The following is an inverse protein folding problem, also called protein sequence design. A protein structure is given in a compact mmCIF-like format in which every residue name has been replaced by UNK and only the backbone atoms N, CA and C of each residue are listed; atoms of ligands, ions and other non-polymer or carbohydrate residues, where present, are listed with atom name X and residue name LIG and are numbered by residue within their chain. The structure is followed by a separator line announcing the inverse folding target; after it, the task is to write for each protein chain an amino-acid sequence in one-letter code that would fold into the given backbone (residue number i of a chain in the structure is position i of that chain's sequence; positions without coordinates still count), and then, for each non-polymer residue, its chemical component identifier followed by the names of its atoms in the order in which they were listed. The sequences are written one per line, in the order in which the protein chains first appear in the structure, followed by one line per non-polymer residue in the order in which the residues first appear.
data_IF_103728902101
#
_entry.id   IF_103728902101
#
_cell.length_a   1.000
_cell.length_b   1.000
_cell.length_c   1.000
_cell.angle_alpha   90.00
_cell.angle_beta   90.00
_cell.angle_gamma   90.00
#
_symmetry.space_group_name_H-M   'P 1'
#
loop_
_entity.id
_entity.type
_entity.pdbx_description
1 polymer ?
#
# COMPACT_ATOMS: atom_id res chain seq x y z
N UNK A 1 -33.77 -13.78 -36.99
CA UNK A 1 -33.70 -13.13 -35.70
C UNK A 1 -32.89 -11.67 -36.04
N UNK A 2 -33.59 -10.93 -34.81
CA UNK A 2 -32.79 -9.65 -34.47
C UNK A 2 -31.68 -9.88 -33.52
N UNK A 3 -31.27 -9.26 -34.73
CA UNK A 3 -29.15 -8.96 -33.67
C UNK A 3 -29.61 -8.03 -32.63
N UNK A 4 -29.71 -8.82 -31.24
CA UNK A 4 -29.68 -8.09 -30.36
C UNK A 4 -28.49 -7.60 -30.09
N UNK A 5 -28.10 -5.99 -29.88
CA UNK A 5 -26.63 -5.39 -29.88
C UNK A 5 -26.65 -5.95 -28.29
N UNK A 6 -25.33 -6.12 -27.99
CA UNK A 6 -24.48 -6.12 -26.34
C UNK A 6 -24.61 -5.06 -26.20
N UNK A 7 -25.07 -4.90 -25.12
CA UNK A 7 -25.04 -3.23 -24.09
C UNK A 7 -24.75 -3.70 -22.51
N UNK A 8 -23.63 -3.28 -22.67
CA UNK A 8 -22.62 -3.72 -21.44
C UNK A 8 -22.86 -2.68 -20.27
N UNK A 9 -23.25 -3.17 -18.70
CA UNK A 9 -23.17 -2.21 -17.74
C UNK A 9 -22.31 -2.89 -16.86
N UNK A 10 -22.08 -2.01 -16.36
CA UNK A 10 -20.98 -2.51 -14.76
C UNK A 10 -21.79 -3.22 -13.79
N UNK A 11 -20.72 -4.20 -13.84
CA UNK A 11 -21.08 -4.89 -12.60
C UNK A 11 -20.91 -4.42 -10.99
N UNK A 12 -19.44 -4.19 -11.19
CA UNK A 12 -18.58 -3.75 -10.03
C UNK A 12 -17.03 -3.33 -10.67
N UNK A 13 -16.60 -2.22 -10.11
CA UNK A 13 -14.97 -2.35 -9.88
C UNK A 13 -14.02 -2.72 -8.49
N UNK A 14 -12.96 -2.51 -9.09
CA UNK A 14 -11.93 -2.84 -7.97
C UNK A 14 -10.89 -1.62 -8.31
N UNK A 15 -10.54 -1.19 -7.36
CA UNK A 15 -9.75 0.13 -7.29
C UNK A 15 -8.36 -0.04 -6.46
N UNK A 16 -7.39 0.67 -6.39
CA UNK A 16 -6.29 0.46 -5.54
C UNK A 16 -5.95 1.86 -4.98
N UNK A 17 -5.74 2.41 -3.72
CA UNK A 17 -5.73 3.61 -2.86
C UNK A 17 -4.26 3.21 -2.22
N UNK A 18 -3.39 3.93 -2.07
CA UNK A 18 -1.97 3.89 -1.26
C UNK A 18 -1.74 5.14 -0.69
N UNK A 19 -1.27 4.82 0.67
CA UNK A 19 -1.24 5.97 1.63
C UNK A 19 -0.01 7.00 0.86
N UNK A 20 0.82 6.52 0.75
CA UNK A 20 2.28 6.62 0.04
C UNK A 20 1.95 7.99 -1.54
N UNK A 21 0.67 7.60 -1.96
CA UNK A 21 0.82 8.47 -3.08
C UNK A 21 -0.46 8.81 -3.25
N UNK A 22 -1.31 9.47 -1.63
CA UNK A 22 -2.39 10.34 -1.39
C UNK A 22 -2.78 11.34 -2.14
N UNK A 23 -1.63 12.11 -2.41
CA UNK A 23 -1.68 13.44 -3.11
C UNK A 23 -1.31 13.72 -4.46
N UNK A 24 -0.34 12.92 -5.20
CA UNK A 24 0.16 12.35 -6.63
C UNK A 24 0.82 11.30 -6.32
N UNK A 25 0.36 10.69 -7.81
CA UNK A 25 0.89 10.10 -8.43
C UNK A 25 0.08 8.54 -8.67
N UNK A 26 0.39 7.32 -8.81
CA UNK A 26 -0.83 5.90 -9.23
C UNK A 26 -0.11 4.72 -8.72
N UNK A 27 -0.95 4.14 -7.47
CA UNK A 27 -0.30 3.02 -7.64
C UNK A 27 -0.79 2.13 -8.88
N UNK A 28 0.02 1.15 -9.64
CA UNK A 28 -0.23 0.67 -10.27
C UNK A 28 0.02 -0.79 -10.05
N UNK A 29 -1.28 -1.69 -10.60
CA UNK A 29 -1.22 -2.98 -10.41
C UNK A 29 -1.89 -4.09 -11.46
N UNK A 30 -1.18 -5.27 -11.87
CA UNK A 30 -1.70 -6.14 -12.53
C UNK A 30 -2.29 -7.02 -12.19
N UNK A 31 -4.32 -6.69 -12.18
CA UNK A 31 -5.16 -7.64 -11.78
C UNK A 31 -5.38 -8.73 -12.55
N UNK A 32 -5.16 -9.78 -11.99
CA UNK A 32 -5.02 -11.35 -12.85
C UNK A 32 -6.15 -12.28 -11.66
N UNK A 33 -7.35 -12.62 -12.63
CA UNK A 33 -8.15 -13.67 -11.57
C UNK A 33 -7.42 -14.58 -11.68
N UNK A 34 -7.96 -15.87 -11.11
CA UNK A 34 -7.58 -17.17 -10.55
C UNK A 34 -7.96 -17.77 -12.10
N UNK A 35 -7.77 -19.07 -12.39
CA UNK A 35 -8.01 -20.02 -13.76
C UNK A 35 -9.70 -20.06 -12.69
N UNK A 36 -10.01 -20.83 -12.10
CA UNK A 36 -11.42 -20.72 -11.62
C UNK A 36 -12.82 -19.60 -11.89
N UNK A 37 -11.90 -18.21 -11.38
CA UNK A 37 -12.47 -16.78 -11.44
C UNK A 37 -12.75 -16.99 -12.63
N UNK A 38 -12.04 -17.02 -13.55
CA UNK A 38 -11.89 -16.61 -15.33
C UNK A 38 -12.71 -17.64 -15.56
N UNK A 39 -12.64 -18.71 -15.76
CA UNK A 39 -14.03 -19.40 -16.51
C UNK A 39 -15.30 -19.03 -15.98
N UNK A 40 -15.28 -18.95 -14.54
CA UNK A 40 -16.73 -18.31 -14.23
C UNK A 40 -17.46 -17.11 -14.61
N UNK A 41 -16.18 -15.94 -15.27
CA UNK A 41 -16.84 -15.00 -15.62
C UNK A 41 -17.07 -15.02 -16.72
N UNK A 42 -16.25 -16.04 -18.00
CA UNK A 42 -16.89 -16.40 -19.39
C UNK A 42 -18.16 -17.20 -18.93
N UNK A 43 -18.20 -17.97 -18.44
CA UNK A 43 -19.75 -18.25 -18.58
C UNK A 43 -20.97 -17.59 -17.69
N UNK A 44 -20.66 -16.23 -17.17
CA UNK A 44 -21.49 -15.42 -16.52
C UNK A 44 -21.36 -14.32 -17.61
N UNK A 45 -20.66 -14.69 -18.80
CA UNK A 45 -20.34 -13.62 -20.45
C UNK A 45 -19.72 -11.62 -19.45
N UNK A 46 -19.29 -12.18 -18.22
CA UNK A 46 -18.62 -10.91 -17.85
C UNK A 46 -17.33 -10.54 -18.42
N UNK A 47 -16.96 -9.38 -18.73
CA UNK A 47 -15.83 -8.92 -19.22
C UNK A 47 -15.34 -8.55 -17.98
N UNK A 48 -13.54 -8.11 -17.86
CA UNK A 48 -13.44 -7.75 -17.09
C UNK A 48 -12.28 -6.87 -17.89
N UNK A 49 -12.27 -5.24 -17.94
CA UNK A 49 -11.31 -4.37 -18.37
C UNK A 49 -10.38 -3.73 -17.45
N UNK A 50 -8.92 -3.94 -17.53
CA UNK A 50 -7.85 -3.73 -16.73
C UNK A 50 -8.10 -2.18 -16.99
N UNK A 51 -7.46 -1.30 -15.79
CA UNK A 51 -7.10 0.22 -16.05
C UNK A 51 -5.56 0.45 -14.96
N UNK A 52 -5.03 1.44 -15.32
CA UNK A 52 -4.12 2.24 -14.26
C UNK A 52 -4.22 1.93 -12.78
N UNK A 53 -5.39 1.98 -12.25
CA UNK A 53 -6.04 2.32 -11.12
C UNK A 53 -6.76 1.12 -10.56
N UNK A 54 -6.82 0.26 -10.94
CA UNK A 54 -8.01 -0.93 -11.02
C UNK A 54 -8.58 -2.01 -11.88
N UNK A 55 -9.53 -2.22 -11.85
CA UNK A 55 -10.30 -3.34 -12.85
C UNK A 55 -11.81 -3.22 -12.90
N UNK A 56 -11.91 -2.97 -14.36
CA UNK A 56 -14.06 -3.11 -14.15
C UNK A 56 -13.98 -4.54 -14.67
N UNK A 57 -15.32 -4.59 -14.65
CA UNK A 57 -16.44 -5.62 -14.64
C UNK A 57 -17.35 -5.62 -15.32
N UNK A 58 -17.33 -5.64 -16.52
CA UNK A 58 -18.75 -5.52 -17.14
C UNK A 58 -19.76 -6.60 -17.83
N UNK A 59 -21.22 -6.51 -17.45
CA UNK A 59 -22.06 -7.99 -17.67
C UNK A 59 -22.80 -7.05 -18.98
N UNK A 60 -23.66 -8.11 -19.50
CA UNK A 60 -24.44 -7.64 -21.10
C UNK A 60 -25.64 -8.05 -20.03
N UNK A 61 -26.23 -6.92 -20.22
CA UNK A 61 -27.78 -6.63 -20.21
C UNK A 61 -28.64 -7.01 -21.30
N UNK A 62 -28.00 -7.32 -22.22
CA UNK A 62 -29.17 -8.32 -23.52
C UNK A 62 -29.18 -9.64 -22.96
N UNK A 63 -28.49 -10.35 -22.42
CA UNK A 63 -28.41 -11.44 -21.32
C UNK A 63 -29.14 -11.69 -20.32
N UNK A 64 -29.23 -10.90 -18.90
CA UNK A 64 -29.34 -10.83 -17.89
C UNK A 64 -29.98 -8.97 -17.64
N UNK A 65 -31.72 -9.53 -17.09
CA UNK A 65 -32.30 -7.98 -16.45
C UNK A 65 -31.25 -7.25 -15.94
N UNK A 66 -30.74 -7.50 -14.91
CA UNK A 66 -29.78 -6.91 -14.01
C UNK A 66 -28.80 -7.45 -13.45
N UNK A 67 -27.78 -6.98 -12.66
CA UNK A 67 -26.52 -7.67 -11.81
C UNK A 67 -27.46 -8.58 -10.48
N UNK A 68 -28.97 -8.48 -10.45
CA UNK A 68 -29.40 -9.37 -9.02
C UNK A 68 -29.50 -10.34 -9.89
N UNK A 69 -30.04 -10.79 -10.84
CA UNK A 69 -30.44 -11.77 -12.07
C UNK A 69 -29.22 -12.59 -12.37
N UNK A 70 -28.23 -11.95 -12.65
CA UNK A 70 -26.88 -12.50 -13.13
C UNK A 70 -26.47 -13.38 -11.48
N UNK A 71 -26.43 -12.67 -10.48
CA UNK A 71 -25.90 -12.97 -9.16
C UNK A 71 -26.19 -14.61 -8.61
N UNK A 72 -28.02 -14.05 -8.47
CA UNK A 72 -28.88 -15.31 -8.28
C UNK A 72 -28.47 -16.73 -9.29
N UNK A 73 -28.20 -16.50 -10.13
CA UNK A 73 -28.06 -17.69 -11.25
C UNK A 73 -26.76 -18.13 -10.99
N UNK A 74 -25.50 -17.82 -10.12
CA UNK A 74 -23.96 -17.96 -9.99
C UNK A 74 -24.15 -17.93 -8.43
N UNK A 75 -25.13 -18.40 -7.40
CA UNK A 75 -25.31 -17.85 -6.36
C UNK A 75 -23.89 -19.23 -5.54
N UNK A 76 -23.28 -18.21 -4.54
CA UNK A 76 -22.63 -18.35 -3.45
C UNK A 76 -20.69 -19.32 -4.56
N UNK A 77 -20.75 -18.43 -5.47
CA UNK A 77 -19.46 -18.79 -6.44
C UNK A 77 -18.67 -17.37 -6.02
N UNK A 78 -17.40 -18.46 -5.57
CA UNK A 78 -16.19 -17.57 -5.69
C UNK A 78 -15.31 -17.11 -6.30
N UNK A 79 -14.50 -15.80 -6.49
CA UNK A 79 -14.38 -14.71 -7.47
C UNK A 79 -13.04 -14.64 -6.41
N UNK A 80 -11.82 -14.94 -7.01
CA UNK A 80 -10.75 -14.45 -6.64
C UNK A 80 -9.84 -13.80 -7.13
N UNK A 81 -8.88 -12.58 -7.19
CA UNK A 81 -8.18 -11.61 -7.81
C UNK A 81 -6.88 -11.27 -7.05
N UNK A 82 -5.56 -12.30 -8.10
CA UNK A 82 -4.37 -11.55 -7.27
C UNK A 82 -3.92 -10.51 -8.20
N UNK A 83 -3.27 -9.27 -7.62
CA UNK A 83 -2.90 -8.26 -7.55
C UNK A 83 -1.51 -7.75 -7.56
N UNK A 84 -0.73 -7.78 -8.45
CA UNK A 84 1.01 -7.63 -8.78
C UNK A 84 0.96 -6.17 -8.83
N UNK A 85 1.94 -5.54 -7.93
CA UNK A 85 2.47 -4.34 -8.50
C UNK A 85 3.97 -4.50 -9.31
N UNK A 86 3.35 -3.42 -10.29
CA UNK A 86 3.97 -2.87 -11.63
C UNK A 86 5.37 -2.12 -11.44
N UNK A 87 5.33 -1.87 -10.35
CA UNK A 87 6.90 -1.19 -9.41
C UNK A 87 7.20 -2.11 -8.55
N UNK A 88 8.09 -3.50 -9.61
CA UNK A 88 7.72 -4.31 -8.14
C UNK A 88 9.28 -4.40 -7.76
N UNK A 89 10.26 -3.50 -8.12
CA UNK A 89 11.67 -3.50 -7.36
C UNK A 89 11.33 -2.15 -6.10
N UNK A 90 10.40 -1.42 -5.96
CA UNK A 90 10.13 -0.16 -5.25
C UNK A 90 9.22 -0.38 -3.90
N UNK A 91 8.00 -1.49 -4.89
CA UNK A 91 6.53 -1.54 -3.70
C UNK A 91 6.93 -1.54 -2.39
N UNK A 92 7.81 -2.78 -2.29
CA UNK A 92 7.80 -2.93 -0.85
C UNK A 92 8.82 -2.14 -0.13
N UNK A 93 9.36 -1.67 -0.69
CA UNK A 93 9.98 -0.30 -0.29
C UNK A 93 9.68 1.17 0.45
N UNK A 94 7.84 1.18 -0.19
CA UNK A 94 7.60 2.26 0.44
C UNK A 94 5.54 1.34 1.12
N UNK A 95 5.34 0.44 1.28
CA UNK A 95 4.50 -0.52 1.63
C UNK A 95 4.40 -0.88 2.93
N UNK A 96 3.60 -1.00 4.13
CA UNK A 96 3.56 -1.66 4.87
C UNK A 96 2.21 -3.07 5.28
N UNK A 97 2.30 -3.90 6.28
CA UNK A 97 1.67 -4.83 6.85
C UNK A 97 2.21 -6.42 5.97
N UNK A 98 2.99 -6.30 5.07
CA UNK A 98 3.61 -8.00 4.54
C UNK A 98 4.58 -8.92 5.38
N UNK A 99 4.71 -9.84 5.18
CA UNK A 99 5.77 -10.69 6.13
C UNK A 99 6.44 -11.24 5.36
N UNK A 100 7.78 -11.41 5.98
CA UNK A 100 8.58 -12.47 5.32
C UNK A 100 8.80 -13.27 6.54
N UNK A 101 8.05 -14.04 7.65
CA UNK A 101 8.16 -14.64 7.82
C UNK A 101 7.22 -16.51 7.87
N UNK A 102 6.63 -16.40 6.83
CA UNK A 102 6.00 -17.18 5.75
C UNK A 102 5.29 -16.55 4.38
N UNK A 103 5.51 -17.97 3.98
CA UNK A 103 4.87 -17.76 2.27
C UNK A 103 3.50 -17.05 2.41
N UNK A 104 2.69 -15.84 1.98
CA UNK A 104 1.94 -15.92 1.80
C UNK A 104 1.09 -14.44 0.74
N UNK A 105 0.33 -13.77 1.34
CA UNK A 105 -0.62 -13.25 0.75
C UNK A 105 -1.27 -11.63 1.14
N UNK A 106 -1.19 -10.54 0.99
CA UNK A 106 -1.82 -9.45 1.51
C UNK A 106 -3.42 -9.82 0.96
N UNK A 107 -4.70 -10.20 2.02
CA UNK A 107 -5.66 -10.84 2.05
C UNK A 107 -7.01 -9.77 2.05
N UNK A 108 -7.61 -9.50 1.11
CA UNK A 108 -8.83 -8.54 1.11
C UNK A 108 -10.05 -9.43 1.07
N UNK A 109 -10.49 -9.08 2.23
CA UNK A 109 -12.30 -10.16 1.87
C UNK A 109 -13.46 -8.71 2.68
N UNK A 110 -14.47 -8.54 1.64
CA UNK A 110 -15.40 -8.18 1.63
C UNK A 110 -15.98 -8.69 2.70
N UNK A 111 -16.32 -9.63 3.67
CA UNK A 111 -17.02 -9.65 4.20
C UNK A 111 -16.51 -9.37 6.13
N UNK A 112 -15.23 -9.39 6.21
CA UNK A 112 -14.60 -9.05 7.50
C UNK A 112 -14.00 -7.12 7.55
N UNK A 113 -14.30 -6.65 6.88
CA UNK A 113 -13.97 -5.20 7.04
C UNK A 113 -14.66 -3.83 6.30
N UNK A 114 -15.64 -4.50 5.36
CA UNK A 114 -15.97 -3.62 4.66
C UNK A 114 -16.94 -2.69 5.05
N UNK A 115 -16.44 -0.96 4.46
CA UNK A 115 -16.74 -0.03 4.89
C UNK A 115 -17.85 0.33 3.61
N UNK A 116 -19.26 0.50 4.05
CA UNK A 116 -19.95 0.80 2.52
C UNK A 116 -20.22 2.94 2.80
N UNK A 117 -20.19 3.63 1.81
CA UNK A 117 -20.24 4.50 1.61
C UNK A 117 -20.90 4.93 0.39
N UNK A 118 -22.15 5.26 -0.04
CA UNK A 118 -22.78 5.26 -1.31
C UNK A 118 -22.57 4.21 -1.96
N UNK A 119 -21.65 4.81 -3.40
CA UNK A 119 -21.56 3.49 -4.25
C UNK A 119 -19.95 2.44 -3.82
N UNK A 120 -19.34 3.59 -2.60
CA UNK A 120 -17.66 3.00 -2.28
C UNK A 120 -17.55 2.18 -1.59
N UNK A 121 -17.42 1.11 -1.75
CA UNK A 121 -16.91 -0.07 -0.71
C UNK A 121 -15.50 0.24 -0.46
N UNK A 122 -14.79 -0.19 0.52
CA UNK A 122 -13.57 0.24 1.01
C UNK A 122 -13.34 -0.21 1.95
N UNK A 123 -12.49 -1.83 1.45
CA UNK A 123 -12.50 -2.64 2.17
C UNK A 123 -11.23 -2.89 2.91
N UNK A 124 -10.72 -1.71 3.25
CA UNK A 124 -9.39 -1.71 4.66
C UNK A 124 -8.33 -2.37 3.83
N UNK A 125 -7.52 -2.53 4.61
CA UNK A 125 -6.12 -2.31 4.21
C UNK A 125 -5.53 -3.63 3.90
N UNK A 126 -6.45 -4.70 4.01
CA UNK A 126 -6.26 -6.09 3.98
C UNK A 126 -5.57 -6.82 5.12
N UNK A 127 -5.63 -8.18 5.70
CA UNK A 127 -4.87 -8.62 6.17
C UNK A 127 -3.79 -9.61 5.65
N UNK A 128 -2.33 -9.63 5.90
CA UNK A 128 -1.14 -10.68 5.41
C UNK A 128 -1.54 -11.82 6.28
N UNK A 129 -1.62 -12.50 5.26
CA UNK A 129 -2.49 -14.09 5.63
C UNK A 129 -1.11 -15.36 4.81
N UNK A 130 -0.57 -16.20 5.53
CA UNK A 130 0.18 -17.23 5.45
C UNK A 130 -0.68 -18.16 4.74
N UNK A 131 -0.31 -19.21 3.13
CA UNK A 131 -0.55 -19.59 2.20
C UNK A 131 -0.85 -21.29 3.10
N UNK A 132 -0.48 -21.67 3.97
CA UNK A 132 -0.98 -22.55 4.92
C UNK A 132 -2.36 -22.42 5.27
N UNK A 133 -3.15 -20.99 6.23
CA UNK A 133 -4.16 -20.77 6.40
C UNK A 133 -5.31 -21.31 6.25
N UNK A 134 -6.34 -21.55 6.51
CA UNK A 134 -7.39 -21.87 6.22
C UNK A 134 -8.40 -21.38 4.73
N UNK A 135 -7.68 -20.10 4.92
CA UNK A 135 -7.98 -18.57 3.83
C UNK A 135 -8.35 -19.19 2.49
N UNK A 136 -7.19 -20.00 1.83
CA UNK A 136 -6.55 -20.54 0.75
C UNK A 136 -6.82 -21.73 0.89
N UNK A 137 -7.68 -22.54 -0.68
CA UNK A 137 -7.46 -23.67 -0.25
C UNK A 137 -5.79 -24.25 -1.49
N UNK A 138 -5.33 -24.98 -1.40
CA UNK A 138 -4.56 -25.80 -2.28
C UNK A 138 -3.91 -25.01 -3.39
N UNK A 139 -5.53 -25.63 -4.18
CA UNK A 139 -5.39 -24.88 -5.84
C UNK A 139 -4.95 -23.84 -5.99
N UNK A 140 -5.70 -22.80 -5.06
CA UNK A 140 -5.20 -21.58 -5.06
C UNK A 140 -4.22 -20.91 -4.91
N UNK A 141 -3.13 -21.78 -3.47
CA UNK A 141 -2.05 -21.72 -2.89
C UNK A 141 -1.05 -22.00 -4.47
N UNK A 142 -1.44 -23.24 -4.85
CA UNK A 142 -0.13 -23.71 -6.40
C UNK A 142 -0.35 -22.40 -6.90
N UNK A 143 -1.62 -22.07 -7.60
CA UNK A 143 -1.75 -20.84 -8.76
C UNK A 143 -1.12 -19.70 -8.58
N UNK A 144 -1.33 -19.24 -7.00
CA UNK A 144 -0.73 -17.95 -6.57
C UNK A 144 1.12 -18.34 -6.82
N UNK A 145 1.45 -19.36 -6.18
CA UNK A 145 2.67 -19.81 -6.30
C UNK A 145 3.63 -20.28 -7.80
N UNK A 146 3.04 -21.05 -8.70
CA UNK A 146 3.27 -20.83 -9.90
C UNK A 146 3.45 -19.19 -10.88
N UNK A 147 2.71 -18.25 -10.44
CA UNK A 147 3.01 -17.17 -10.82
C UNK A 147 4.60 -16.79 -10.80
N UNK A 148 5.29 -16.82 -11.51
CA UNK A 148 6.64 -16.57 -11.29
C UNK A 148 6.98 -15.47 -11.19
N UNK A 149 6.37 -14.53 -10.24
CA UNK A 149 6.81 -13.44 -9.93
C UNK A 149 7.60 -13.27 -8.33
N UNK A 150 8.19 -12.94 -7.81
CA UNK A 150 9.21 -12.72 -6.36
C UNK A 150 8.63 -12.12 -5.44
N UNK A 151 7.14 -10.88 -6.11
CA UNK A 151 6.45 -10.36 -5.01
C UNK A 151 5.33 -10.81 -4.46
N UNK A 152 5.13 -10.88 -3.17
CA UNK A 152 4.06 -11.40 -2.64
C UNK A 152 2.89 -10.74 -2.96
N UNK A 153 1.90 -11.57 -3.67
CA UNK A 153 0.54 -11.07 -4.28
C UNK A 153 0.00 -10.28 -3.12
N UNK A 154 -1.26 -9.31 -3.90
CA UNK A 154 -2.51 -8.89 -3.09
C UNK A 154 -3.48 -9.74 -3.10
N UNK A 155 -4.41 -10.13 -2.99
CA UNK A 155 -5.09 -11.29 -3.15
C UNK A 155 -6.50 -10.30 -2.42
N UNK A 156 -7.95 -10.27 -3.54
CA UNK A 156 -9.41 -10.11 -2.95
C UNK A 156 -10.37 -11.26 -3.25
N UNK A 157 -10.62 -11.58 -2.52
CA UNK A 157 -11.66 -12.63 -2.36
C UNK A 157 -13.07 -12.52 -1.94
N UNK A 158 -13.95 -12.88 -2.78
CA UNK A 158 -15.02 -12.32 -2.80
C UNK A 158 -16.29 -13.82 -3.37
N UNK A 159 -17.49 -13.61 -2.83
CA UNK A 159 -18.35 -14.45 -3.43
C UNK A 159 -19.48 -13.52 -4.11
N UNK A 160 -20.26 -14.26 -5.05
CA UNK A 160 -21.46 -13.72 -5.45
C UNK A 160 -22.61 -13.15 -4.95
N UNK A 161 -22.11 -13.49 -3.65
CA UNK A 161 -23.68 -13.97 -2.67
C UNK A 161 -23.25 -11.98 -1.95
N UNK A 162 -21.93 -12.66 -1.38
CA UNK A 162 -21.68 -11.49 -0.75
C UNK A 162 -21.42 -10.02 -1.84
N UNK A 163 -21.10 -10.24 -3.12
CA UNK A 163 -20.88 -9.47 -4.31
C UNK A 163 -22.29 -8.51 -4.12
N UNK A 164 -23.57 -9.48 -4.02
CA UNK A 164 -25.80 -9.10 -4.29
C UNK A 164 -25.82 -8.47 -2.54
N UNK A 165 -25.01 -8.04 -1.48
CA UNK A 165 -25.62 -7.17 -0.54
C UNK A 165 -24.37 -6.40 -0.43
N UNK A 166 -23.91 -5.98 -1.68
CA UNK A 166 -22.82 -4.82 -1.88
C UNK A 166 -23.72 -3.75 -2.84
N UNK A 167 -22.97 -2.13 -3.04
CA UNK A 167 -23.66 -1.31 -3.88
C UNK A 167 -23.62 -1.85 -5.22
N UNK A 168 -24.79 -1.41 -5.73
CA UNK A 168 -25.18 -1.61 -7.61
C UNK A 168 -23.81 -0.68 -8.24
N UNK A 169 -23.14 -1.58 -8.98
CA UNK A 169 -21.81 -1.35 -9.52
C UNK A 169 -20.81 -0.46 -8.50
N UNK A 170 -20.71 -1.02 -7.36
CA UNK A 170 -20.01 -0.43 -6.56
C UNK A 170 -18.35 -0.86 -6.67
N UNK A 171 -18.11 0.60 -6.17
CA UNK A 171 -16.64 0.41 -6.46
C UNK A 171 -16.27 0.41 -5.58
N UNK A 172 -14.65 -0.95 -5.40
CA UNK A 172 -14.14 -1.40 -4.36
C UNK A 172 -12.58 -1.27 -4.10
N UNK A 173 -12.41 -0.55 -2.82
CA UNK A 173 -11.35 0.50 -2.56
C UNK A 173 -9.93 -0.71 -1.89
N UNK A 174 -9.36 -1.21 -2.56
CA UNK A 174 -8.24 -1.73 -1.98
C UNK A 174 -7.31 -0.78 -1.34
N UNK A 175 -6.78 -0.28 -0.50
CA UNK A 175 -5.88 -0.05 0.63
C UNK A 175 -4.66 -0.32 0.86
N UNK A 176 -3.52 0.33 0.52
CA UNK A 176 -2.33 0.17 0.66
C UNK A 176 -1.52 0.81 1.88
N UNK A 177 -1.04 0.29 3.08
CA UNK A 177 -0.61 1.20 4.06
C UNK A 177 0.68 1.71 3.43
N UNK A 178 1.22 2.77 3.75
CA UNK A 178 2.67 3.18 3.71
C UNK A 178 3.48 2.74 5.13
N UNK A 179 4.88 2.52 4.82
CA UNK A 179 5.45 2.29 5.72
C UNK A 179 5.76 3.75 6.67
N UNK A 180 5.85 3.36 8.29
CA UNK A 180 6.79 4.67 9.00
C UNK A 180 7.59 3.95 9.30
N UNK A 181 8.72 5.37 9.01
CA UNK A 181 10.14 4.77 9.29
C UNK A 181 10.65 6.04 10.40
N UNK A 182 11.52 5.86 11.75
CA UNK A 182 12.54 6.80 11.83
C UNK A 182 13.15 6.94 11.13
N UNK A 183 13.30 8.70 11.00
CA UNK A 183 14.72 9.12 10.10
C UNK A 183 15.73 9.95 11.56
N UNK A 184 16.63 9.14 10.72
CA UNK A 184 18.01 9.36 11.38
C UNK A 184 19.01 10.19 10.69
N UNK A 185 19.29 11.39 10.93
CA UNK A 185 20.30 12.20 10.66
C UNK A 185 22.01 12.20 10.90
N UNK A 186 22.29 11.79 9.92
CA UNK A 186 24.02 11.74 10.45
C UNK A 186 24.57 13.20 9.91
N UNK A 187 25.07 14.40 10.87
CA UNK A 187 25.72 15.54 10.64
C UNK A 187 26.73 15.64 10.81
N UNK A 188 27.90 15.59 10.04
CA UNK A 188 29.42 15.78 10.12
C UNK A 188 29.99 17.06 9.99
N UNK A 189 29.72 18.48 9.35
CA UNK A 189 30.18 19.33 9.42
C UNK A 189 30.08 20.57 10.32
N UNK A 190 29.15 20.20 11.23
CA UNK A 190 28.80 21.10 12.16
C UNK A 190 29.32 20.72 13.29
N UNK A 191 29.68 19.97 13.55
CA UNK A 191 30.22 19.20 15.10
C UNK A 191 30.23 20.72 16.20
N UNK A 192 31.02 21.68 16.02
CA UNK A 192 31.66 22.53 16.67
C UNK A 192 30.59 23.17 16.95
N UNK A 193 29.31 23.52 16.13
CA UNK A 193 28.14 24.22 16.96
C UNK A 193 27.02 23.21 18.51
N UNK A 194 27.67 23.65 19.27
CA UNK A 194 26.77 23.09 20.65
C UNK A 194 25.43 22.62 20.55
N UNK A 195 24.70 24.08 20.46
CA UNK A 195 23.25 23.58 20.30
C UNK A 195 22.15 23.43 18.87
N UNK A 196 23.21 22.24 18.23
CA UNK A 196 22.58 22.26 17.20
C UNK A 196 20.93 21.31 17.44
N UNK A 197 20.17 21.63 16.57
CA UNK A 197 18.82 21.08 16.52
C UNK A 197 18.41 20.69 15.16
N UNK A 198 17.59 19.62 14.75
CA UNK A 198 16.32 19.87 13.68
C UNK A 198 15.24 20.50 13.82
N UNK A 199 14.69 20.98 13.55
CA UNK A 199 13.18 21.42 13.75
C UNK A 199 12.19 21.39 12.74
N UNK A 200 11.01 20.60 12.72
CA UNK A 200 9.56 20.93 11.66
C UNK A 200 8.93 22.16 11.56
N UNK A 201 9.20 22.62 10.53
CA UNK A 201 8.40 24.11 10.00
C UNK A 201 7.24 23.88 10.94
N UNK A 202 6.19 23.12 10.61
CA UNK A 202 5.26 22.37 11.22
C UNK A 202 5.05 22.29 12.81
N UNK A 203 6.47 22.34 13.50
CA UNK A 203 5.99 21.61 14.52
C UNK A 203 5.39 20.10 15.20
N UNK A 204 5.59 19.40 14.16
CA UNK A 204 4.51 18.35 14.28
C UNK A 204 5.78 16.99 14.50
N UNK A 205 7.06 17.48 14.15
CA UNK A 205 7.43 16.40 14.77
C UNK A 205 8.91 16.99 15.41
N UNK A 206 9.32 16.11 16.42
CA UNK A 206 10.46 16.52 16.97
C UNK A 206 11.68 15.11 16.78
N UNK A 207 13.13 16.12 17.06
CA UNK A 207 14.41 15.12 16.79
C UNK A 207 14.99 14.76 18.40
N UNK A 208 15.67 14.06 18.71
CA UNK A 208 16.59 13.73 19.71
C UNK A 208 18.17 13.71 19.13
N UNK A 209 18.52 14.73 19.89
CA UNK A 209 20.37 14.74 19.23
C UNK A 209 21.46 13.80 20.15
N UNK A 210 21.88 13.06 19.82
CA UNK A 210 23.37 12.73 20.36
C UNK A 210 24.49 12.52 19.69
N UNK A 211 25.60 12.15 20.12
CA UNK A 211 27.01 11.98 19.29
C UNK A 211 26.99 10.35 18.89
N UNK A 212 27.25 10.22 17.89
CA UNK A 212 27.87 8.70 18.09
C UNK A 212 29.29 8.58 16.78
N UNK A 213 29.81 7.60 17.21
CA UNK A 213 31.15 7.57 16.35
C UNK A 213 30.94 6.68 14.90
N UNK A 214 31.13 6.95 13.79
CA UNK A 214 30.89 6.30 12.61
C UNK A 214 31.98 5.10 12.85
N UNK A 215 31.53 4.25 11.78
CA UNK A 215 32.65 2.98 11.34
C UNK A 215 34.26 3.69 11.16
N UNK A 216 34.12 4.99 10.66
CA UNK A 216 35.24 5.19 9.62
C UNK A 216 35.91 6.88 11.16
N UNK A 217 35.40 6.27 12.34
CA UNK A 217 36.47 7.41 13.31
C UNK A 217 35.74 8.33 13.06
N UNK A 218 34.90 8.74 12.45
CA UNK A 218 34.44 9.85 12.18
C UNK A 218 32.67 10.35 12.86
N UNK A 219 33.31 11.11 14.14
CA UNK A 219 32.13 11.73 14.98
C UNK A 219 30.94 12.52 14.45
N UNK A 220 29.53 12.07 14.11
CA UNK A 220 28.72 12.48 14.11
C UNK A 220 27.39 13.17 14.94
N UNK A 221 27.24 13.94 14.69
CA UNK A 221 26.07 14.92 15.45
C UNK A 221 24.90 13.76 14.97
N UNK A 222 24.22 12.71 15.85
CA UNK A 222 23.05 12.36 15.14
C UNK A 222 21.80 12.54 15.49
N UNK A 223 20.86 12.99 15.04
CA UNK A 223 19.56 13.72 15.28
C UNK A 223 18.26 12.21 14.94
N UNK A 224 17.55 11.76 15.82
CA UNK A 224 16.73 10.55 15.16
C UNK A 224 15.06 11.48 15.70
N UNK A 225 14.56 11.28 14.56
CA UNK A 225 12.88 11.87 15.06
C UNK A 225 12.02 10.85 16.21
N UNK A 226 11.50 11.77 17.16
CA UNK A 226 11.04 11.06 18.30
C UNK A 226 9.91 9.89 18.23
N UNK A 227 9.42 9.92 17.05
CA UNK A 227 8.21 8.84 16.24
C UNK A 227 8.60 8.68 14.98
N UNK A 228 7.46 7.28 14.46
CA UNK A 228 8.11 7.39 13.32
C UNK A 228 7.51 8.44 12.38
N UNK A 229 7.75 7.88 10.89
CA UNK A 229 7.27 9.03 9.83
C UNK A 229 6.89 8.45 8.53
N UNK A 230 5.40 8.32 8.35
CA UNK A 230 5.12 7.91 7.50
C UNK A 230 5.89 8.33 6.03
N UNK A 231 6.08 7.53 5.10
CA UNK A 231 6.81 7.70 3.96
C UNK A 231 5.77 8.10 2.88
N UNK A 232 6.24 9.50 2.06
CA UNK A 232 5.05 9.95 1.12
C UNK A 232 6.18 10.21 -0.22
N UNK A 233 5.21 9.75 -1.77
CA UNK A 233 6.03 9.61 -2.70
C UNK A 233 6.55 11.38 -3.20
N UNK A 234 5.58 12.90 -2.68
CA UNK A 234 6.02 14.00 -2.66
C UNK A 234 5.76 14.54 -0.74
N UNK A 235 6.85 14.39 -0.42
CA UNK A 235 6.70 15.05 0.86
C UNK A 235 6.46 16.15 0.96
N UNK A 236 5.50 16.95 1.71
CA UNK A 236 5.68 18.41 1.89
C UNK A 236 6.76 18.76 3.00
N UNK A 237 7.17 17.81 3.44
CA UNK A 237 7.39 17.83 5.10
C UNK A 237 8.82 19.28 4.96
N UNK A 238 9.22 20.03 5.84
CA UNK A 238 10.49 21.13 5.91
C UNK A 238 10.51 21.18 7.34
N UNK A 239 11.75 20.29 6.88
CA UNK A 239 12.62 20.09 8.09
C UNK A 239 13.59 20.82 7.96
N UNK A 240 14.75 22.02 9.17
CA UNK A 240 15.60 22.98 9.36
C UNK A 240 16.30 22.28 10.20
N UNK A 241 18.02 22.58 10.12
CA UNK A 241 19.18 22.16 10.62
C UNK A 241 19.04 23.67 11.47
N UNK A 242 18.78 23.98 12.44
CA UNK A 242 19.01 24.59 13.27
C UNK A 242 20.18 25.01 14.09
N UNK A 243 21.21 26.70 14.76
CA UNK A 243 21.47 26.46 15.81
C UNK A 243 21.00 27.26 17.09
N UNK A 244 20.68 27.08 18.36
CA UNK A 244 20.14 27.56 19.13
C UNK A 244 21.03 28.45 20.06
N UNK A 245 21.26 29.88 19.66
CA UNK A 245 21.94 30.51 20.34
C UNK A 245 21.39 31.01 21.56
N UNK A 246 21.79 31.94 22.54
CA UNK A 246 21.61 32.78 23.14
C UNK A 246 20.73 33.76 22.63
N UNK A 247 21.07 34.51 21.45
CA UNK A 247 20.36 35.42 20.46
C UNK A 247 18.72 34.43 19.99
N UNK A 248 18.81 34.89 18.64
CA UNK A 248 17.93 35.12 17.59
C UNK A 248 18.47 33.40 17.21
N UNK A 249 18.03 32.49 17.03
CA UNK A 249 18.19 30.89 16.34
C UNK A 249 18.16 31.24 15.01
N UNK A 250 19.50 30.66 14.37
CA UNK A 250 20.37 31.01 13.06
C UNK A 250 19.69 29.76 12.43
N UNK A 251 18.89 29.73 11.19
CA UNK A 251 18.63 28.32 10.19
C UNK A 251 20.30 28.23 9.46
N UNK A 252 20.43 27.29 9.50
CA UNK A 252 21.72 26.55 9.09
C UNK A 252 21.34 26.05 7.67
N UNK A 253 20.88 25.16 7.67
CA UNK A 253 19.85 24.37 6.54
C UNK A 253 18.27 24.84 6.67
N UNK A 254 17.79 25.46 5.32
CA UNK A 254 15.56 25.25 5.89
C UNK A 254 15.68 24.28 4.97
N UNK A 255 16.24 23.22 3.82
CA UNK A 255 15.29 22.02 3.97
C UNK A 255 16.00 21.14 4.05
N UNK A 256 16.44 20.23 4.92
CA UNK A 256 17.14 18.75 5.49
C UNK A 256 16.53 17.80 3.95
N UNK A 257 17.35 17.19 3.76
CA UNK A 257 17.05 16.31 2.59
C UNK A 257 15.94 15.06 3.30
N UNK A 258 15.33 14.32 2.20
CA UNK A 258 13.75 13.13 2.71
C UNK A 258 14.85 12.28 2.64
N UNK A 259 14.69 10.62 2.98
CA UNK A 259 15.51 9.65 2.79
C UNK A 259 14.44 9.33 1.54
N UNK A 260 15.13 8.59 0.85
CA UNK A 260 15.07 7.72 -0.57
C UNK A 260 14.37 6.30 -0.10
N UNK A 261 13.05 6.52 -0.94
CA UNK A 261 12.53 5.08 -0.82
C UNK A 261 13.62 3.52 -0.79
N UNK A 262 12.97 2.92 0.36
CA UNK A 262 14.00 1.57 0.10
C UNK A 262 15.83 1.84 0.71
N UNK A 263 16.10 3.03 1.02
CA UNK A 263 16.96 3.15 1.81
C UNK A 263 16.29 3.24 3.55
N UNK A 264 15.90 2.14 4.03
CA UNK A 264 16.18 2.07 5.22
C UNK A 264 16.64 0.72 5.86
N UNK A 265 16.62 0.43 7.07
CA UNK A 265 17.11 -0.50 7.69
C UNK A 265 16.34 -0.66 9.10
N UNK A 266 16.78 -1.79 9.66
CA UNK A 266 16.23 -1.92 11.03
C UNK A 266 17.74 -2.05 11.97
N UNK A 267 16.83 -0.91 13.03
CA UNK A 267 17.86 -0.66 14.49
C UNK A 267 17.05 -1.35 15.77
N UNK A 268 17.53 -0.47 16.78
CA UNK A 268 16.74 -0.18 18.39
C UNK A 268 16.36 1.13 17.95
N UNK A 269 15.47 1.68 18.81
CA UNK A 269 15.69 3.12 19.23
C UNK A 269 14.91 2.88 20.66
N UNK A 270 15.08 3.26 21.47
CA UNK A 270 14.34 3.08 23.12
C UNK A 270 13.93 1.83 23.29
N UNK A 271 15.28 0.66 22.85
CA UNK A 271 15.12 -0.62 23.15
C UNK A 271 14.02 -1.59 22.28
N UNK A 272 13.46 -0.77 21.35
CA UNK A 272 12.54 -1.37 20.72
C UNK A 272 12.89 -1.89 19.24
N UNK A 273 12.77 -2.89 18.46
CA UNK A 273 13.42 -3.00 17.13
C UNK A 273 12.25 -2.42 16.42
N UNK A 274 12.98 -1.25 15.46
CA UNK A 274 11.93 0.23 14.44
C UNK A 274 12.79 -0.65 13.12
N UNK A 275 12.21 0.39 12.34
CA UNK A 275 11.99 0.45 10.84
C UNK A 275 13.19 2.06 11.11
N UNK A 276 14.38 2.19 10.42
CA UNK A 276 15.29 3.45 10.45
C UNK A 276 15.79 3.58 9.08
N UNK A 277 15.17 5.04 8.69
CA UNK A 277 15.36 5.43 7.40
C UNK A 277 16.83 6.79 7.56
N UNK A 278 18.28 5.98 6.64
CA UNK A 278 19.12 7.26 7.13
C UNK A 278 19.46 8.70 6.25
N UNK A 279 20.17 9.38 6.55
CA UNK A 279 20.01 10.65 5.54
C UNK A 279 21.40 11.15 6.31
N UNK A 280 22.29 11.20 5.64
CA UNK A 280 23.74 11.94 5.38
C UNK A 280 23.49 13.36 5.07
N UNK A 281 24.47 13.92 6.14
CA UNK A 281 24.73 15.26 6.11
C UNK A 281 25.91 15.66 6.15
N UNK A 282 26.58 15.99 4.58
CA UNK A 282 28.30 16.24 4.72
C UNK A 282 28.36 17.31 4.37
#
# INVERSE_FOLDING_TARGET
MRSIMPRYSELFSIHYRHEYFSKTGVLNMECLPSRSTSRLLRNMNVIMKPSVAGCRFLFDTGLYENREALFTLFSDEVLLFSFYPQDSQNFYNYSSGFSAECEGAMLFLAGRSAVVDGENVDLGSGDFTCFDSAEFTDDETLELKAHRSPLIPSVYKVTTDQLLELPDAGQHYLNFRSLNTYYKYYVFNYREIENLKIQDVDKKIEFSGMQEQSENAKTARVFISTRPIMSLYQSKRHFQLMEESSGAPRVIMDYMPMPRPGCYYTDQVNGERVVVSEIFIN
#
